data_IF_952925208282
#
_entry.id   IF_952925208282
#
_cell.length_a   1.000
_cell.length_b   1.000
_cell.length_c   1.000
_cell.angle_alpha   90.00
_cell.angle_beta   90.00
_cell.angle_gamma   90.00
#
_symmetry.space_group_name_H-M   'P 1'
#
loop_
_entity.id
_entity.type
_entity.pdbx_description
1 polymer ?
#
# COMPACT_ATOMS: atom_id res chain seq x y z
N UNK A 1 -3.81 33.79 -11.47
CA UNK A 1 -2.96 32.74 -10.88
C UNK A 1 -2.65 31.25 -11.23
N UNK A 2 -1.50 31.15 -11.24
CA UNK A 2 -0.58 29.43 -11.62
C UNK A 2 -0.68 29.04 -10.13
N UNK A 3 -1.47 28.19 -9.85
CA UNK A 3 -1.38 27.41 -8.64
C UNK A 3 0.21 26.63 -8.88
N UNK A 4 1.70 27.04 -8.57
CA UNK A 4 2.36 25.98 -8.30
C UNK A 4 2.19 24.18 -8.22
N UNK A 5 2.14 23.47 -9.14
CA UNK A 5 1.61 22.60 -9.23
C UNK A 5 2.97 22.00 -8.64
N UNK A 6 3.04 21.02 -7.41
CA UNK A 6 4.18 20.34 -6.81
C UNK A 6 5.26 20.42 -7.72
N UNK A 7 6.64 20.72 -7.60
CA UNK A 7 8.13 20.34 -7.95
C UNK A 7 8.23 18.71 -7.73
N UNK A 8 7.71 18.10 -9.10
CA UNK A 8 8.52 16.35 -9.25
C UNK A 8 9.44 16.29 -8.08
N UNK A 9 10.69 17.13 -8.27
CA UNK A 9 11.90 16.90 -8.04
C UNK A 9 11.95 16.87 -6.30
N UNK A 10 11.10 17.46 -6.15
CA UNK A 10 10.65 17.88 -4.46
C UNK A 10 9.96 15.91 -3.98
N UNK A 11 9.65 15.13 -4.54
CA UNK A 11 8.52 14.13 -3.82
C UNK A 11 9.70 12.89 -4.46
N UNK A 12 11.27 12.94 -4.98
CA UNK A 12 11.63 12.02 -5.06
C UNK A 12 12.11 11.66 -4.01
N UNK A 13 11.26 9.57 -3.39
CA UNK A 13 11.76 8.93 -2.35
C UNK A 13 10.06 9.01 -1.44
N UNK A 14 9.52 9.79 -1.77
CA UNK A 14 7.98 9.73 -1.02
C UNK A 14 7.20 8.59 -1.74
N UNK A 15 6.63 7.58 -1.07
CA UNK A 15 5.37 6.79 -1.41
C UNK A 15 3.96 7.69 -1.53
N UNK A 16 3.98 7.82 -2.96
CA UNK A 16 2.62 8.35 -3.20
C UNK A 16 2.01 7.27 -3.43
N UNK A 17 0.23 7.78 -2.93
CA UNK A 17 -0.96 6.62 -3.32
C UNK A 17 -1.38 7.52 -4.62
N UNK A 18 -1.74 6.61 -5.32
CA UNK A 18 -2.09 7.05 -6.57
C UNK A 18 -4.03 6.52 -6.24
N UNK A 19 -4.63 7.55 -6.80
CA UNK A 19 -6.15 7.34 -6.12
C UNK A 19 -7.15 7.42 -7.77
N UNK A 20 -6.83 8.12 -8.56
CA UNK A 20 -7.60 8.07 -9.66
C UNK A 20 -6.81 7.66 -11.08
N UNK A 21 -7.48 7.45 -11.71
CA UNK A 21 -6.80 6.96 -13.12
C UNK A 21 -7.26 7.55 -14.13
N UNK A 22 -7.00 8.33 -15.56
CA UNK A 22 -7.29 8.82 -16.61
C UNK A 22 -6.31 8.59 -17.54
N UNK A 23 -7.22 8.23 -18.89
CA UNK A 23 -6.83 7.62 -20.14
C UNK A 23 -7.28 8.53 -20.85
N UNK A 24 -6.48 9.95 -21.47
CA UNK A 24 -6.80 11.21 -22.35
C UNK A 24 -6.26 10.77 -23.50
N UNK A 25 -6.98 11.52 -24.99
CA UNK A 25 -7.06 11.13 -26.49
C UNK A 25 -6.06 11.10 -27.27
N UNK A 26 -4.69 11.37 -26.68
CA UNK A 26 -2.95 11.43 -26.52
C UNK A 26 -2.31 9.72 -26.81
N UNK A 27 -3.49 8.95 -25.73
CA UNK A 27 -3.35 7.81 -25.05
C UNK A 27 -2.29 7.66 -23.91
N UNK A 28 -1.80 9.25 -23.47
CA UNK A 28 -0.94 8.92 -22.24
C UNK A 28 -2.22 8.84 -20.91
N UNK A 29 -1.69 8.07 -19.79
CA UNK A 29 -2.29 7.60 -19.14
C UNK A 29 -1.75 8.43 -17.22
N UNK A 30 -2.87 9.08 -16.96
CA UNK A 30 -2.59 9.93 -15.61
C UNK A 30 -2.89 9.37 -14.63
N UNK A 31 -2.49 9.71 -13.23
CA UNK A 31 -2.95 9.57 -11.91
C UNK A 31 -3.01 11.00 -10.93
N UNK A 32 -4.19 11.18 -10.46
CA UNK A 32 -4.23 11.75 -9.04
C UNK A 32 -3.40 11.03 -7.84
N UNK A 33 -2.49 12.01 -7.63
CA UNK A 33 -1.45 11.52 -6.56
C UNK A 33 -2.31 12.19 -5.10
N UNK A 34 -1.80 11.24 -4.53
CA UNK A 34 -1.64 11.89 -2.81
C UNK A 34 -0.27 11.75 -1.88
N UNK A 35 -0.31 12.51 -1.38
CA UNK A 35 0.73 12.45 -0.20
C UNK A 35 0.33 12.79 1.37
N UNK A 36 0.39 11.77 2.20
CA UNK A 36 -0.13 11.67 3.07
C UNK A 36 -1.57 11.97 3.50
N UNK A 37 -1.95 11.67 2.58
CA UNK A 37 -3.36 11.85 2.33
C UNK A 37 -4.12 13.24 1.73
N UNK A 38 -3.21 14.19 1.93
CA UNK A 38 -3.59 15.19 0.89
C UNK A 38 -3.41 15.02 -0.87
N UNK A 39 -3.93 15.45 -1.76
CA UNK A 39 -4.29 15.72 -2.97
C UNK A 39 -2.70 16.57 -3.37
N UNK A 40 -2.02 16.48 -4.36
CA UNK A 40 -1.35 17.44 -4.89
C UNK A 40 -1.09 17.30 -6.42
N UNK A 41 -2.03 16.32 -7.01
CA UNK A 41 -2.36 16.89 -8.37
C UNK A 41 -2.21 15.45 -8.80
N UNK A 42 -1.95 15.74 -10.81
CA UNK A 42 -2.36 14.87 -11.96
C UNK A 42 -1.11 14.55 -11.89
N UNK A 43 -0.25 13.20 -11.94
CA UNK A 43 1.17 12.91 -12.60
C UNK A 43 1.31 12.29 -13.98
N UNK A 44 1.41 12.24 -14.58
CA UNK A 44 1.68 11.27 -16.31
C UNK A 44 2.57 9.81 -15.37
N UNK A 45 1.77 8.72 -15.99
CA UNK A 45 1.96 7.34 -15.98
C UNK A 45 3.58 7.24 -16.19
N UNK A 46 4.21 7.84 -16.77
CA UNK A 46 5.82 7.43 -17.18
C UNK A 46 6.82 8.44 -16.53
N UNK A 47 6.44 8.93 -15.51
CA UNK A 47 7.13 9.63 -14.83
C UNK A 47 6.98 8.63 -13.05
N UNK A 48 6.39 8.05 -12.97
CA UNK A 48 5.51 7.27 -11.71
C UNK A 48 6.68 5.90 -11.92
N UNK A 49 7.03 5.51 -10.93
CA UNK A 49 8.01 3.88 -10.65
C UNK A 49 6.96 3.30 -9.73
N UNK A 50 6.02 2.59 -10.32
CA UNK A 50 4.71 1.36 -9.98
C UNK A 50 5.50 0.45 -9.14
N UNK A 51 5.25 0.37 -7.68
CA UNK A 51 5.61 -0.50 -6.14
C UNK A 51 4.50 -1.25 -6.03
N UNK A 52 3.55 -0.73 -6.47
CA UNK A 52 2.66 -2.11 -6.15
C UNK A 52 1.14 -1.39 -6.87
N UNK A 53 0.31 -2.47 -7.69
CA UNK A 53 -0.71 -2.74 -7.56
C UNK A 53 -1.54 -3.98 -7.40
N UNK A 54 -2.74 -4.43 -7.34
CA UNK A 54 -3.65 -5.24 -6.73
C UNK A 54 -3.53 -6.65 -7.47
N UNK A 55 -2.82 -6.30 -8.75
CA UNK A 55 -2.65 -7.91 -9.87
C UNK A 55 -1.01 -8.17 -9.47
N UNK A 56 -0.57 -7.27 -8.35
CA UNK A 56 0.61 -8.05 -7.67
C UNK A 56 0.50 -9.09 -6.88
N UNK A 57 -0.82 -9.63 -6.39
CA UNK A 57 -1.26 -9.97 -5.07
C UNK A 57 -1.67 -11.01 -5.51
N UNK A 58 -1.47 -12.55 -4.52
CA UNK A 58 -1.36 -13.76 -4.88
C UNK A 58 -2.42 -14.55 -3.77
N UNK A 59 -3.35 -14.77 -4.46
CA UNK A 59 -4.48 -15.48 -3.38
C UNK A 59 -3.83 -16.53 -2.54
N UNK A 60 -3.94 -16.86 -1.43
CA UNK A 60 -3.46 -17.88 -0.55
C UNK A 60 -4.75 -18.19 0.64
N UNK A 61 -4.68 -19.42 0.90
CA UNK A 61 -5.40 -19.53 2.40
C UNK A 61 -4.87 -19.92 3.47
N UNK A 62 -3.89 -19.56 3.97
CA UNK A 62 -2.85 -19.81 5.30
C UNK A 62 -3.52 -19.32 6.85
N UNK A 63 -3.18 -19.72 8.12
CA UNK A 63 -3.47 -19.83 9.53
C UNK A 63 -1.85 -19.24 9.69
N UNK A 64 -1.56 -18.28 10.04
CA UNK A 64 -0.03 -17.81 10.78
C UNK A 64 -0.57 -17.42 12.31
N UNK A 65 0.71 -17.81 12.94
CA UNK A 65 0.68 -17.56 14.66
C UNK A 65 1.53 -15.83 14.27
N UNK A 66 0.67 -15.38 15.21
CA UNK A 66 1.64 -13.80 15.44
C UNK A 66 3.27 -14.07 16.57
N UNK A 67 3.87 -13.25 15.82
CA UNK A 67 5.39 -13.62 16.64
C UNK A 67 5.92 -11.86 16.91
N UNK A 68 5.09 -11.17 16.29
CA UNK A 68 5.39 -9.60 16.97
C UNK A 68 4.01 -8.67 16.91
N UNK A 69 3.48 -8.83 18.13
CA UNK A 69 2.08 -8.11 18.34
C UNK A 69 2.36 -6.43 18.26
N UNK A 70 3.72 -5.96 18.18
CA UNK A 70 3.68 -4.42 17.98
C UNK A 70 4.19 -4.20 16.90
N UNK A 71 3.73 -5.56 15.64
CA UNK A 71 3.94 -5.61 14.18
C UNK A 71 2.61 -4.67 13.42
N UNK A 72 3.16 -3.27 12.80
CA UNK A 72 1.58 -2.77 12.56
C UNK A 72 1.21 -3.40 11.19
N UNK A 73 -0.27 -3.08 11.23
CA UNK A 73 -0.93 -3.21 10.31
C UNK A 73 -1.07 -2.07 9.30
N UNK A 74 -0.98 -2.45 7.95
CA UNK A 74 -1.14 -1.17 7.20
C UNK A 74 -1.98 -0.73 6.04
N UNK A 75 -2.76 -0.01 5.96
CA UNK A 75 -4.11 -0.37 4.58
C UNK A 75 -3.31 -0.78 3.41
N UNK A 76 -2.30 -1.09 2.56
CA UNK A 76 -1.43 -1.30 1.79
C UNK A 76 0.22 -2.39 1.97
N UNK A 77 0.35 -3.24 1.06
CA UNK A 77 1.83 -3.64 1.49
C UNK A 77 2.91 -2.81 1.05
N UNK A 78 3.04 -1.76 2.04
CA UNK A 78 3.94 -0.41 1.95
C UNK A 78 3.86 -0.37 3.12
N UNK A 79 5.37 0.06 3.82
CA UNK A 79 5.26 1.18 5.10
C UNK A 79 5.35 2.43 4.59
N UNK A 80 3.72 2.76 5.17
CA UNK A 80 3.40 4.21 4.89
C UNK A 80 2.57 4.34 6.44
N UNK A 81 2.86 5.31 7.44
CA UNK A 81 2.52 5.78 8.56
C UNK A 81 1.52 5.92 8.72
N UNK A 82 0.91 6.87 7.43
CA UNK A 82 -0.53 7.54 7.48
C UNK A 82 -1.46 6.45 6.83
N UNK A 83 -1.10 5.13 6.25
CA UNK A 83 -2.03 4.32 6.36
C UNK A 83 -2.02 2.91 6.91
N UNK A 84 -1.40 3.37 8.92
CA UNK A 84 -1.66 2.28 9.84
C UNK A 84 -2.91 2.49 10.40
N UNK A 85 -3.50 0.98 10.55
CA UNK A 85 -4.65 0.47 10.83
C UNK A 85 -5.18 0.34 12.61
N UNK A 86 -3.64 0.21 12.83
CA UNK A 86 -3.53 -1.06 14.38
C UNK A 86 -2.29 -1.91 14.42
N UNK A 87 -2.35 -2.25 14.75
CA UNK A 87 -1.19 -3.73 15.68
C UNK A 87 -2.26 -4.81 15.72
N UNK A 88 -0.60 -5.61 15.41
CA UNK A 88 -1.48 -7.17 15.92
C UNK A 88 -1.51 -7.40 17.18
N UNK A 89 -1.46 -6.45 18.49
CA UNK A 89 -1.73 -6.64 19.36
C UNK A 89 -2.90 -7.57 20.05
N UNK A 90 -2.94 -8.47 20.75
CA UNK A 90 -4.48 -9.39 21.42
C UNK A 90 -4.51 -10.20 20.40
N UNK A 91 -3.97 -10.41 19.66
CA UNK A 91 -4.06 -11.46 18.42
C UNK A 91 -3.03 -12.61 18.43
N UNK A 92 -3.33 -14.17 19.46
CA UNK A 92 -2.60 -14.82 19.32
C UNK A 92 -2.70 -15.88 17.43
N UNK A 93 -3.26 -15.70 16.51
CA UNK A 93 -3.22 -16.00 15.14
C UNK A 93 -4.29 -14.83 14.05
N UNK A 94 -4.09 -15.36 12.89
CA UNK A 94 -4.77 -14.61 11.85
C UNK A 94 -4.77 -15.57 10.40
N UNK A 95 -5.83 -15.11 9.77
CA UNK A 95 -5.95 -15.66 8.37
C UNK A 95 -5.61 -15.00 7.42
N UNK A 96 -5.04 -15.59 6.56
CA UNK A 96 -4.10 -14.89 5.03
C UNK A 96 -4.77 -15.46 4.05
N UNK A 97 -5.62 -14.71 3.42
CA UNK A 97 -5.96 -14.55 2.26
C UNK A 97 -5.21 -13.89 0.68
N UNK A 98 -4.23 -13.20 0.87
CA UNK A 98 -3.31 -12.41 0.26
C UNK A 98 -2.09 -12.71 0.21
N UNK A 99 -1.02 -12.85 -0.26
CA UNK A 99 0.26 -12.37 -0.35
C UNK A 99 0.48 -11.64 -1.32
N UNK A 100 1.81 -10.78 -0.93
CA UNK A 100 2.50 -9.95 -2.07
C UNK A 100 4.03 -9.28 -2.23
N UNK A 101 4.76 -9.86 -3.14
CA UNK A 101 6.12 -9.05 -3.02
C UNK A 101 6.51 -7.87 -3.29
N UNK A 102 6.57 -6.83 -2.10
CA UNK A 102 6.91 -4.91 -2.89
C UNK A 102 8.06 -5.14 -2.29
N UNK A 103 8.96 -4.45 -2.61
CA UNK A 103 10.43 -3.43 -2.13
C UNK A 103 11.27 -4.65 -1.98
N UNK A 104 11.09 -5.72 -2.54
CA UNK A 104 11.88 -7.22 -2.09
C UNK A 104 11.70 -7.61 -0.78
N UNK A 105 10.30 -7.30 -0.46
CA UNK A 105 9.69 -8.28 0.85
C UNK A 105 8.19 -8.85 0.79
N UNK A 106 8.08 -9.77 1.59
CA UNK A 106 6.69 -10.99 1.45
C UNK A 106 5.50 -9.82 2.17
N UNK A 107 4.34 -9.76 1.95
CA UNK A 107 3.48 -9.14 2.48
C UNK A 107 2.02 -10.19 2.67
N UNK A 108 2.04 -10.03 3.74
CA UNK A 108 -0.11 -11.17 4.17
C UNK A 108 -0.36 -9.93 4.25
N UNK A 109 -1.63 -10.19 3.60
CA UNK A 109 -3.10 -9.55 3.52
C UNK A 109 -3.70 -10.72 5.14
N UNK A 110 -4.14 -10.22 5.89
CA UNK A 110 -4.82 -10.13 7.76
C UNK A 110 -5.99 -9.98 7.60
N UNK A 111 -6.83 -11.53 8.43
CA UNK A 111 -7.94 -10.94 8.58
C UNK A 111 -7.93 -11.53 9.88
N UNK A 112 -9.12 -11.24 10.54
CA UNK A 112 -9.60 -11.89 12.24
C UNK A 112 -11.01 -12.02 11.95
N UNK A 113 -11.63 -13.18 11.87
CA UNK A 113 -12.85 -13.99 11.94
C UNK A 113 -13.51 -13.43 10.70
N UNK A 114 -13.13 -13.17 9.45
CA UNK A 114 -13.39 -13.04 8.82
C UNK A 114 -13.54 -10.64 8.40
N UNK A 115 -13.02 -10.48 9.46
CA UNK A 115 -12.95 -9.05 9.03
C UNK A 115 -11.42 -8.82 8.34
N UNK A 116 -11.33 -8.15 7.50
CA UNK A 116 -10.44 -7.78 6.59
C UNK A 116 -9.41 -7.11 7.97
N UNK A 117 -8.58 -6.63 7.89
CA UNK A 117 -7.07 -5.92 8.81
C UNK A 117 -6.47 -5.09 8.51
N UNK A 118 -5.82 -5.55 7.45
CA UNK A 118 -4.59 -5.18 6.29
C UNK A 118 -3.79 -5.72 6.44
N UNK A 119 -2.55 -5.22 5.90
CA UNK A 119 -1.53 -5.90 5.42
C UNK A 119 -0.40 -5.82 6.32
N UNK A 120 0.52 -7.04 6.33
CA UNK A 120 1.61 -6.86 7.62
C UNK A 120 2.93 -7.60 6.69
N UNK A 121 4.07 -7.37 7.31
CA UNK A 121 5.42 -7.89 6.92
C UNK A 121 5.33 -9.14 7.39
N UNK A 122 5.63 -9.92 6.39
CA UNK A 122 5.64 -11.82 6.44
C UNK A 122 6.55 -11.73 7.87
N UNK A 123 7.84 -10.95 8.27
CA UNK A 123 8.50 -11.67 9.84
C UNK A 123 7.63 -11.25 11.08
N UNK A 124 6.80 -10.39 11.04
CA UNK A 124 5.36 -10.46 11.76
C UNK A 124 5.03 -11.65 12.28
N UNK A 125 4.72 -12.60 11.28
CA UNK A 125 4.06 -13.89 11.43
C UNK A 125 5.08 -15.12 11.22
N UNK A 126 4.36 -16.47 12.20
CA UNK A 126 5.07 -17.63 12.08
C UNK A 126 4.25 -18.40 11.31
#
# INVERSE_FOLDING_TARGET
MQRKKANLSSLNGNNLRLVNRAKISDGSTWYEATLNGQKIGWIKASNLNLTYTTSMEQEVNLIRGVENESGKIYAFPVIDNSTVRGTLAGLEEVHVDSQAVVNNKIWYRVNDGGKRLGWVESPTLK
#
